data_IF_728681566882
#
_entry.id   IF_728681566882
#
_cell.length_a   1.000
_cell.length_b   1.000
_cell.length_c   1.000
_cell.angle_alpha   90.00
_cell.angle_beta   90.00
_cell.angle_gamma   90.00
#
_symmetry.space_group_name_H-M   'P 1'
#
loop_
_entity.id
_entity.type
_entity.pdbx_description
1 polymer ?
#
# COMPACT_ATOMS: atom_id res chain seq x y z
N UNK A 1 -9.22 -18.84 -11.65
CA UNK A 1 -10.27 -18.35 -12.61
C UNK A 1 -10.87 -16.86 -12.23
N UNK A 2 -10.37 -16.08 -13.32
CA UNK A 2 -11.18 -14.72 -12.70
C UNK A 2 -12.15 -14.09 -13.40
N UNK A 3 -13.18 -14.23 -12.63
CA UNK A 3 -14.48 -13.76 -12.71
C UNK A 3 -14.74 -12.68 -13.03
N UNK A 4 -15.82 -12.46 -14.43
CA UNK A 4 -16.38 -10.72 -15.04
C UNK A 4 -17.46 -10.75 -13.91
N UNK A 5 -17.25 -9.23 -13.62
CA UNK A 5 -18.34 -8.54 -12.98
C UNK A 5 -19.17 -7.58 -13.68
N UNK A 6 -20.48 -7.71 -13.84
CA UNK A 6 -21.26 -6.21 -14.72
C UNK A 6 -21.64 -5.54 -13.71
N UNK A 7 -21.48 -4.04 -13.51
CA UNK A 7 -21.93 -3.25 -12.74
C UNK A 7 -21.73 -1.89 -14.05
N UNK A 8 -22.60 -0.90 -12.99
CA UNK A 8 -23.32 0.19 -13.59
C UNK A 8 -22.11 1.30 -13.32
N UNK A 9 -21.58 1.82 -14.19
CA UNK A 9 -20.18 3.23 -14.33
C UNK A 9 -21.38 4.15 -14.44
N UNK A 10 -21.36 5.21 -13.83
CA UNK A 10 -22.05 6.55 -13.41
C UNK A 10 -21.68 7.64 -14.24
N UNK A 11 -22.04 8.26 -14.92
CA UNK A 11 -21.37 9.52 -15.43
C UNK A 11 -21.99 10.62 -14.86
N UNK A 12 -21.40 10.92 -13.96
CA UNK A 12 -21.81 12.13 -13.07
C UNK A 12 -21.03 13.57 -13.55
N UNK A 13 -20.02 13.81 -14.30
CA UNK A 13 -19.72 14.92 -14.93
C UNK A 13 -20.23 14.67 -16.74
N UNK A 14 -21.07 15.75 -16.77
CA UNK A 14 -21.75 15.56 -18.32
C UNK A 14 -20.14 16.02 -19.16
N UNK A 15 -20.39 15.72 -20.56
CA UNK A 15 -19.13 16.58 -21.75
C UNK A 15 -20.46 18.00 -21.97
N UNK A 16 -19.21 18.77 -22.35
CA UNK A 16 -19.88 20.00 -22.40
C UNK A 16 -21.19 19.77 -24.10
N UNK A 17 -21.25 18.81 -24.65
CA UNK A 17 -22.30 18.99 -25.58
C UNK A 17 -23.47 19.06 -24.29
N UNK A 18 -23.41 17.17 -23.71
CA UNK A 18 -24.67 17.09 -23.08
C UNK A 18 -24.82 17.91 -22.11
N UNK A 19 -24.23 19.37 -21.85
CA UNK A 19 -24.59 20.00 -20.55
C UNK A 19 -25.23 21.32 -21.78
N UNK A 20 -24.76 21.85 -22.67
CA UNK A 20 -25.62 22.52 -23.54
C UNK A 20 -26.47 22.15 -24.25
N UNK A 21 -27.07 20.72 -24.74
CA UNK A 21 -28.60 19.82 -25.01
C UNK A 21 -29.05 20.26 -24.05
N UNK A 22 -28.98 20.03 -22.24
CA UNK A 22 -29.36 20.24 -21.03
C UNK A 22 -30.35 21.36 -20.90
N UNK A 23 -29.37 22.54 -21.21
CA UNK A 23 -29.03 24.31 -20.99
C UNK A 23 -30.77 24.01 -22.33
N UNK A 24 -30.09 23.98 -23.14
CA UNK A 24 -31.38 23.87 -24.78
C UNK A 24 -32.98 23.97 -24.52
N UNK A 25 -32.72 22.43 -23.79
CA UNK A 25 -34.03 21.99 -23.22
C UNK A 25 -34.67 22.16 -22.10
N UNK A 26 -33.91 22.99 -21.32
CA UNK A 26 -34.56 23.54 -19.81
C UNK A 26 -34.88 22.53 -19.17
N UNK A 27 -33.56 21.35 -18.80
CA UNK A 27 -33.85 20.23 -18.11
C UNK A 27 -32.48 20.34 -17.27
N UNK A 28 -32.88 19.64 -15.94
CA UNK A 28 -31.00 19.33 -15.11
C UNK A 28 -30.63 17.94 -16.02
N UNK A 29 -29.32 18.33 -15.98
CA UNK A 29 -28.43 17.23 -16.53
C UNK A 29 -29.11 16.02 -15.64
N UNK A 30 -29.28 14.53 -16.88
CA UNK A 30 -29.78 13.04 -15.94
C UNK A 30 -28.07 12.47 -16.31
N UNK A 31 -27.91 12.17 -14.75
CA UNK A 31 -26.68 11.16 -14.44
C UNK A 31 -26.91 10.06 -15.44
N UNK A 32 -26.40 9.47 -16.56
CA UNK A 32 -26.09 8.67 -17.48
C UNK A 32 -25.17 7.55 -17.07
N UNK A 33 -25.79 6.31 -17.48
CA UNK A 33 -24.97 4.94 -16.65
C UNK A 33 -24.91 4.09 -17.95
N UNK A 34 -23.86 3.65 -17.78
CA UNK A 34 -23.37 2.66 -19.07
C UNK A 34 -23.09 1.19 -18.23
N UNK A 35 -23.53 -0.12 -18.85
CA UNK A 35 -22.89 -1.16 -18.21
C UNK A 35 -21.98 -1.54 -18.45
N UNK A 36 -20.84 -1.78 -17.84
CA UNK A 36 -19.50 -2.18 -17.98
C UNK A 36 -19.22 -3.39 -17.39
N UNK A 37 -18.37 -4.65 -18.44
CA UNK A 37 -18.28 -5.70 -17.63
C UNK A 37 -16.23 -5.23 -17.15
N UNK A 38 -16.62 -5.51 -15.54
CA UNK A 38 -15.05 -5.34 -14.92
C UNK A 38 -14.70 -6.24 -14.77
N UNK A 39 -13.50 -7.02 -14.80
CA UNK A 39 -12.70 -7.69 -13.91
C UNK A 39 -13.47 -7.94 -12.24
N UNK A 40 -13.75 -8.86 -11.58
CA UNK A 40 -13.88 -9.06 -10.88
C UNK A 40 -12.49 -10.01 -10.00
N UNK A 41 -11.72 -8.88 -10.22
CA UNK A 41 -9.98 -9.73 -9.59
C UNK A 41 -10.20 -9.22 -8.32
N UNK A 42 -11.35 -10.16 -7.29
CA UNK A 42 -10.91 -9.74 -5.71
C UNK A 42 -8.87 -10.10 -6.18
N UNK A 43 -8.54 -8.98 -5.31
CA UNK A 43 -7.05 -9.37 -5.59
C UNK A 43 -7.26 -10.45 -5.35
N UNK A 44 -6.18 -11.32 -6.26
CA UNK A 44 -5.82 -12.14 -5.55
C UNK A 44 -5.22 -12.50 -4.49
N UNK A 45 -5.64 -13.85 -3.12
CA UNK A 45 -4.87 -12.87 -2.37
C UNK A 45 -3.61 -12.62 -2.05
N UNK A 46 -2.41 -11.62 -1.29
CA UNK A 46 -1.31 -11.56 -1.44
C UNK A 46 -0.44 -12.53 -1.12
N UNK A 47 -0.46 -13.72 -2.05
CA UNK A 47 0.00 -15.06 -1.50
C UNK A 47 1.67 -15.30 -1.39
N UNK A 48 2.00 -15.10 -0.53
CA UNK A 48 3.58 -15.39 -0.36
C UNK A 48 3.81 -16.62 -1.39
N UNK A 49 4.49 -15.86 -2.11
CA UNK A 49 5.57 -16.58 -2.97
C UNK A 49 6.11 -16.80 -2.46
N UNK A 50 7.14 -18.13 -2.44
CA UNK A 50 8.18 -18.58 -1.97
C UNK A 50 9.12 -18.71 -2.64
N UNK A 51 9.35 -18.16 -4.35
CA UNK A 51 10.12 -17.87 -5.04
C UNK A 51 10.69 -16.56 -5.30
N UNK A 52 9.62 -15.45 -4.81
CA UNK A 52 9.57 -14.16 -4.63
C UNK A 52 8.87 -13.51 -4.05
N UNK A 53 8.96 -13.83 -2.94
CA UNK A 53 8.02 -13.23 -1.80
C UNK A 53 7.90 -11.45 -1.23
N UNK A 54 9.31 -11.04 -1.68
CA UNK A 54 9.62 -9.56 -1.48
C UNK A 54 9.32 -8.82 -2.80
N UNK A 55 7.87 -8.55 -3.04
CA UNK A 55 7.20 -7.62 -3.84
C UNK A 55 7.76 -6.56 -3.79
N UNK A 56 7.97 -5.80 -2.57
CA UNK A 56 8.79 -4.47 -2.43
C UNK A 56 10.00 -4.82 -2.10
N UNK A 57 11.36 -4.29 -3.17
CA UNK A 57 12.61 -4.63 -2.94
C UNK A 57 13.12 -3.00 -2.97
N UNK A 58 14.57 -2.82 -2.41
CA UNK A 58 15.09 -1.03 -2.41
C UNK A 58 15.84 -1.06 -1.76
N UNK A 59 16.95 -0.60 -1.96
CA UNK A 59 18.04 0.00 -1.48
C UNK A 59 17.83 1.35 -0.64
N UNK A 60 18.56 0.84 0.45
CA UNK A 60 18.54 1.51 1.87
C UNK A 60 19.22 3.11 1.41
N UNK A 61 18.75 4.28 1.85
CA UNK A 61 19.49 5.54 1.80
C UNK A 61 20.11 5.78 3.24
N UNK A 62 21.15 6.56 3.71
CA UNK A 62 21.44 6.52 4.76
C UNK A 62 20.75 7.63 5.97
N UNK A 63 19.51 8.42 5.41
CA UNK A 63 18.40 9.65 5.73
C UNK A 63 17.57 8.29 6.85
N UNK A 64 17.09 7.27 5.73
CA UNK A 64 16.21 6.53 6.27
C UNK A 64 16.95 5.46 7.47
N UNK A 65 18.01 5.14 7.36
CA UNK A 65 18.25 4.65 8.44
C UNK A 65 19.14 5.25 9.75
N UNK A 66 19.19 6.14 9.83
CA UNK A 66 19.51 7.50 10.74
C UNK A 66 18.17 7.29 11.41
N UNK A 67 16.81 7.65 10.53
CA UNK A 67 15.53 8.14 11.04
C UNK A 67 15.18 6.80 11.16
N UNK A 68 15.25 5.47 10.91
CA UNK A 68 14.27 4.49 10.80
C UNK A 68 13.24 4.02 9.91
N UNK A 69 13.38 4.89 9.53
CA UNK A 69 12.00 5.26 8.34
C UNK A 69 11.79 4.95 6.60
N UNK A 70 11.67 3.93 6.17
CA UNK A 70 11.66 3.85 5.05
C UNK A 70 10.73 4.21 4.25
N UNK A 71 11.34 4.74 3.14
CA UNK A 71 10.52 5.25 2.40
C UNK A 71 9.91 4.68 0.94
N UNK A 72 8.77 4.53 1.04
CA UNK A 72 8.07 3.74 -0.06
C UNK A 72 7.15 4.43 -1.17
N UNK A 73 7.59 3.92 -2.31
CA UNK A 73 6.61 4.78 -3.43
C UNK A 73 5.37 4.41 -3.61
N UNK A 74 4.52 5.28 -4.12
CA UNK A 74 3.11 5.36 -4.39
C UNK A 74 2.97 3.92 -5.33
N UNK A 75 3.95 3.36 -6.20
CA UNK A 75 3.33 2.05 -7.09
C UNK A 75 3.62 1.10 -5.79
N UNK A 76 4.70 1.36 -5.41
CA UNK A 76 4.96 -0.34 -4.24
C UNK A 76 3.52 -0.31 -3.47
N UNK A 77 3.13 0.94 -2.44
CA UNK A 77 2.33 0.71 -1.89
C UNK A 77 1.19 0.44 -2.42
N UNK A 78 0.93 1.13 -3.44
CA UNK A 78 -0.62 1.07 -4.43
C UNK A 78 -0.77 -0.36 -4.63
N UNK A 79 0.31 -1.29 -5.23
CA UNK A 79 -0.16 -2.31 -5.67
C UNK A 79 0.21 -3.55 -4.64
N UNK A 80 0.88 -3.34 -3.84
CA UNK A 80 1.44 -4.52 -3.01
C UNK A 80 1.31 -4.29 -1.39
N UNK A 81 0.63 -3.11 -0.89
CA UNK A 81 0.20 -3.08 0.24
C UNK A 81 -1.58 -2.91 0.11
N UNK A 82 -2.12 -1.63 -0.77
CA UNK A 82 -3.25 -1.04 -0.29
C UNK A 82 -4.31 -2.03 -1.59
N UNK A 83 -3.57 -2.55 -2.57
CA UNK A 83 -4.55 -3.53 -2.88
C UNK A 83 -5.15 -4.20 -2.21
N UNK A 84 -4.18 -4.55 -1.21
CA UNK A 84 -4.67 -5.82 -0.24
C UNK A 84 -5.24 -5.79 1.40
N UNK A 85 -5.29 -4.16 1.43
CA UNK A 85 -5.88 -3.58 2.46
C UNK A 85 -7.24 -3.50 2.68
N UNK A 86 -8.03 -3.45 4.08
CA UNK A 86 -9.27 -2.88 3.50
C UNK A 86 -9.51 -1.49 3.38
N UNK A 87 -10.53 -1.34 3.00
CA UNK A 87 -10.95 0.11 2.24
C UNK A 87 -10.40 1.29 4.09
N UNK A 88 -11.11 0.71 4.81
CA UNK A 88 -10.45 1.39 6.35
C UNK A 88 -8.92 1.89 6.59
N UNK A 89 -8.79 0.97 6.55
CA UNK A 89 -6.95 0.52 6.91
C UNK A 89 -6.56 2.05 5.74
N UNK A 90 -6.76 1.32 4.77
CA UNK A 90 -6.36 2.09 3.27
C UNK A 90 -6.38 4.04 3.60
N UNK A 91 -7.57 4.11 3.87
CA UNK A 91 -8.55 5.69 4.16
C UNK A 91 -7.43 6.40 4.77
N UNK A 92 -7.16 5.66 6.25
CA UNK A 92 -6.68 6.14 7.54
C UNK A 92 -5.16 6.69 6.99
N UNK A 93 -4.38 5.59 6.16
CA UNK A 93 -3.17 6.02 5.31
C UNK A 93 -3.44 7.24 4.83
N UNK A 94 -4.05 7.62 4.16
CA UNK A 94 -4.19 7.91 2.70
C UNK A 94 -4.92 9.30 3.34
N UNK A 95 -5.58 9.62 4.38
CA UNK A 95 -5.68 10.90 5.06
C UNK A 95 -4.52 11.85 6.08
N UNK A 96 -3.22 11.05 5.90
CA UNK A 96 -2.52 10.99 6.27
C UNK A 96 -2.30 10.98 7.93
N UNK A 97 -3.21 9.82 7.86
CA UNK A 97 -3.27 9.30 10.04
C UNK A 97 -1.90 8.06 9.91
N UNK A 98 -1.12 8.50 11.15
CA UNK A 98 -0.12 7.45 11.33
C UNK A 98 -0.74 6.54 12.20
N UNK A 99 -0.70 5.27 11.10
CA UNK A 99 -0.93 3.48 12.10
C UNK A 99 -0.15 3.53 12.82
N UNK A 100 -0.40 2.14 13.86
CA UNK A 100 0.30 1.50 13.90
C UNK A 100 0.33 0.62 13.49
N UNK A 101 1.56 -0.42 13.25
CA UNK A 101 1.73 -1.75 12.53
C UNK A 101 2.80 -2.77 12.89
N UNK A 102 2.54 -3.57 12.72
CA UNK A 102 3.47 -5.30 12.48
C UNK A 102 4.46 -5.21 11.85
N UNK A 103 6.09 -5.21 12.37
CA UNK A 103 6.74 -5.68 11.52
C UNK A 103 7.72 -7.07 12.23
N UNK A 104 7.27 -8.12 10.99
CA UNK A 104 8.03 -9.01 11.53
C UNK A 104 9.54 -9.08 10.46
N UNK A 105 10.55 -9.18 11.14
CA UNK A 105 11.70 -9.52 10.86
C UNK A 105 12.40 -10.42 10.69
N UNK A 106 12.28 -11.08 9.24
CA UNK A 106 13.28 -12.20 8.93
C UNK A 106 14.46 -12.23 8.01
N UNK A 107 15.33 -11.48 8.72
CA UNK A 107 16.67 -11.27 7.99
C UNK A 107 17.46 -12.88 8.59
N UNK A 108 17.61 -13.17 9.88
CA UNK A 108 17.62 -14.12 10.30
C UNK A 108 17.67 -15.54 9.53
N UNK A 109 18.01 -16.52 9.59
CA UNK A 109 17.32 -17.66 9.26
C UNK A 109 16.90 -18.58 10.43
N UNK A 110 17.51 -18.09 11.29
CA UNK A 110 17.18 -18.72 12.55
C UNK A 110 16.10 -18.43 13.33
N UNK A 111 14.89 -17.26 13.08
CA UNK A 111 14.11 -17.06 13.56
C UNK A 111 13.26 -15.74 13.38
N UNK A 112 12.14 -15.26 13.66
CA UNK A 112 11.97 -14.09 13.36
C UNK A 112 11.65 -13.49 14.65
N UNK A 113 11.61 -12.03 14.51
CA UNK A 113 11.01 -11.02 15.57
C UNK A 113 10.67 -10.19 14.71
N UNK A 114 9.41 -10.17 16.22
CA UNK A 114 7.84 -9.36 15.61
C UNK A 114 8.57 -7.86 16.48
N UNK A 115 8.21 -6.69 15.98
CA UNK A 115 7.97 -5.74 16.42
C UNK A 115 6.99 -4.99 16.24
N UNK A 116 6.10 -3.62 17.14
CA UNK A 116 4.85 -3.34 17.47
C UNK A 116 3.77 -3.78 17.41
N UNK A 117 2.81 -3.94 17.51
CA UNK A 117 2.26 -2.24 17.37
C UNK A 117 2.46 -1.68 19.20
N UNK A 118 2.83 -2.13 20.03
CA UNK A 118 2.34 -1.43 21.22
C UNK A 118 3.43 -0.76 21.76
N UNK A 119 4.54 -0.56 20.81
CA UNK A 119 5.55 0.81 20.75
C UNK A 119 5.03 1.65 19.30
N UNK A 120 5.22 2.87 20.01
CA UNK A 120 4.62 3.72 19.07
C UNK A 120 5.98 4.49 17.83
N UNK A 121 6.62 3.42 18.22
CA UNK A 121 8.26 3.43 16.93
C UNK A 121 7.83 2.75 16.18
N UNK A 122 6.87 1.62 15.70
CA UNK A 122 6.60 0.93 14.42
C UNK A 122 4.90 1.75 14.00
N UNK A 123 5.17 2.05 12.67
CA UNK A 123 4.15 2.40 11.91
C UNK A 123 4.12 2.34 10.88
N UNK A 124 3.01 3.17 9.89
CA UNK A 124 3.03 3.28 8.74
C UNK A 124 2.36 4.56 8.37
N UNK A 125 2.57 5.23 7.51
CA UNK A 125 1.77 7.12 7.39
C UNK A 125 2.14 7.58 5.89
N UNK A 126 1.33 8.22 5.39
CA UNK A 126 1.79 9.26 4.19
C UNK A 126 2.62 9.77 4.03
N UNK A 127 3.30 10.27 3.22
CA UNK A 127 4.67 11.06 3.57
C UNK A 127 4.43 12.44 2.33
N UNK A 128 5.06 13.63 1.89
CA UNK A 128 5.39 14.23 0.96
C UNK A 128 5.24 13.70 -0.44
N UNK A 129 4.93 13.94 -1.12
CA UNK A 129 5.25 13.89 -2.58
C UNK A 129 4.36 12.69 -3.07
N UNK A 130 3.37 12.24 -2.15
CA UNK A 130 2.92 10.80 -2.30
C UNK A 130 3.99 9.27 -2.23
N UNK A 131 4.81 9.81 -1.35
CA UNK A 131 5.27 8.84 -0.79
C UNK A 131 4.90 8.15 0.48
N UNK A 132 5.17 7.01 1.00
CA UNK A 132 4.66 6.47 2.22
C UNK A 132 6.02 6.36 3.10
N UNK A 133 5.67 5.94 4.19
CA UNK A 133 6.66 5.77 5.28
C UNK A 133 6.70 4.88 6.39
N UNK A 134 7.51 3.74 6.18
CA UNK A 134 7.16 2.71 7.02
C UNK A 134 8.45 2.84 8.34
N UNK A 135 8.13 2.82 9.43
CA UNK A 135 9.22 3.27 10.32
C UNK A 135 9.61 1.79 11.40
N UNK A 136 10.79 1.73 11.42
CA UNK A 136 11.04 0.44 11.93
C UNK A 136 11.56 0.67 13.24
N UNK A 137 11.26 -0.17 13.98
CA UNK A 137 12.03 -0.25 15.52
C UNK A 137 13.51 -0.10 15.66
N UNK A 138 14.16 0.92 16.03
CA UNK A 138 15.72 1.69 16.10
C UNK A 138 16.23 0.54 16.59
N UNK A 139 15.77 -0.36 17.51
CA UNK A 139 16.54 -2.23 17.87
C UNK A 139 16.67 -2.51 16.57
N UNK A 140 15.68 -3.12 15.49
CA UNK A 140 16.06 -3.88 14.52
C UNK A 140 17.17 -3.18 13.50
N UNK A 141 17.27 -2.19 13.35
CA UNK A 141 18.27 -1.34 12.64
C UNK A 141 19.65 -1.36 12.86
N UNK A 142 19.86 -1.54 14.39
CA UNK A 142 20.88 -1.51 15.07
C UNK A 142 21.15 -2.94 15.00
N UNK A 143 20.81 -3.47 15.34
CA UNK A 143 20.96 -5.09 15.60
C UNK A 143 21.48 -5.69 13.96
N UNK A 144 21.36 -5.64 13.26
CA UNK A 144 21.01 -5.92 11.86
C UNK A 144 22.15 -5.27 11.40
N UNK A 145 22.79 -3.85 11.98
CA UNK A 145 24.18 -3.30 11.05
C UNK A 145 23.34 -2.40 10.17
N UNK A 146 22.47 -2.19 9.78
CA UNK A 146 21.37 -1.84 8.49
C UNK A 146 22.58 -0.66 7.96
N UNK A 147 23.61 -0.83 6.47
CA UNK A 147 24.00 0.28 6.23
C UNK A 147 23.71 0.87 5.05
N UNK A 148 24.22 2.62 4.50
CA UNK A 148 23.53 2.88 2.99
C UNK A 148 23.74 2.13 2.21
N UNK A 149 23.03 1.50 1.36
CA UNK A 149 22.65 0.57 -0.21
C UNK A 149 22.76 -0.64 0.20
N UNK A 150 22.24 -0.96 1.36
CA UNK A 150 21.71 -2.48 1.87
C UNK A 150 20.41 -2.92 1.13
N UNK A 151 20.28 -3.57 0.74
CA UNK A 151 19.17 -4.18 -0.16
C UNK A 151 18.45 -4.98 0.56
N UNK A 152 16.81 -4.46 0.86
CA UNK A 152 15.95 -4.98 1.77
C UNK A 152 14.47 -5.66 0.55
N UNK A 153 13.96 -6.11 1.25
CA UNK A 153 12.83 -6.66 0.84
C UNK A 153 11.75 -6.29 2.07
N UNK A 154 10.27 -6.28 1.22
CA UNK A 154 9.47 -5.69 2.19
C UNK A 154 8.43 -6.96 1.46
N UNK A 155 6.98 -7.45 2.22
CA UNK A 155 6.17 -8.58 2.12
C UNK A 155 5.11 -7.84 2.54
N UNK A 156 3.80 -7.40 2.57
CA UNK A 156 2.88 -7.05 3.35
C UNK A 156 1.75 -8.06 3.36
N UNK A 157 1.60 -9.12 4.34
CA UNK A 157 0.78 -10.04 4.68
C UNK A 157 -0.81 -9.25 5.14
N UNK A 158 -1.85 -9.23 4.40
CA UNK A 158 -2.73 -8.82 4.32
C UNK A 158 -3.66 -9.80 5.09
N UNK A 159 -3.38 -10.68 5.10
CA UNK A 159 -4.52 -11.67 6.37
C UNK A 159 -4.82 -11.28 7.59
N UNK A 160 -2.91 -11.06 8.22
CA UNK A 160 -2.50 -10.87 9.40
C UNK A 160 -2.09 -9.10 9.44
N UNK A 161 -1.80 -8.35 8.98
CA UNK A 161 -1.56 -7.22 8.99
C UNK A 161 -0.55 -6.79 9.15
N UNK A 162 0.68 -7.59 8.83
CA UNK A 162 2.06 -7.40 9.01
C UNK A 162 2.58 -7.18 8.07
N UNK A 163 4.09 -6.56 8.39
CA UNK A 163 5.09 -6.33 7.28
C UNK A 163 5.79 -7.28 7.43
N UNK A 164 6.18 -7.93 6.84
CA UNK A 164 7.56 -8.94 6.27
C UNK A 164 8.57 -8.03 6.33
N UNK A 165 9.70 -7.67 6.78
CA UNK A 165 10.90 -7.59 6.67
C UNK A 165 12.48 -8.22 6.42
N UNK A 166 13.54 -8.52 5.12
CA UNK A 166 14.27 -8.94 5.14
C UNK A 166 15.33 -8.20 4.68
N UNK A 167 16.36 -7.88 5.38
CA UNK A 167 17.95 -7.47 4.47
C UNK A 167 18.59 -8.79 3.58
N UNK A 168 18.60 -8.57 2.50
CA UNK A 168 20.12 -9.17 1.92
C UNK A 168 20.94 -7.98 1.99
N UNK A 169 22.29 -8.54 2.91
CA UNK A 169 23.84 -7.30 2.78
C UNK A 169 24.33 -8.33 1.52
#
# INVERSE_FOLDING_TARGET
MSSMKKTYYYNFFPTKQEELAALATNRPYQVSRTLIEIRDDAPPLNVFDPSNPWKIRKRLEGQEITSGKIRLSHEDVFEHVFRYSSLESANEVVMGKKVLVKVCDMTDDSGHVMYGPYDDQVFFEKALHDEYVLALHMAMVRNHGLKKGDEIGIFYDAKNEIFYFKCFH
#
